data_IF_467137897182
#
_entry.id   IF_467137897182
#
_cell.length_a   1.000
_cell.length_b   1.000
_cell.length_c   1.000
_cell.angle_alpha   90.00
_cell.angle_beta   90.00
_cell.angle_gamma   90.00
#
_symmetry.space_group_name_H-M   'P 1'
#
loop_
_entity.id
_entity.type
_entity.pdbx_description
1 polymer ?
#
# COMPACT_ATOMS: atom_id res chain seq x y z
N UNK A 1 9.14 12.67 17.12
CA UNK A 1 7.60 12.26 16.94
C UNK A 1 7.31 11.39 17.88
N UNK A 2 5.96 11.55 18.73
CA UNK A 2 5.06 11.04 19.79
C UNK A 2 4.21 10.03 19.09
N UNK A 3 4.18 8.75 19.57
CA UNK A 3 3.22 8.14 18.45
C UNK A 3 2.11 8.55 19.46
N UNK A 4 0.91 9.20 17.98
CA UNK A 4 -0.28 9.72 18.82
C UNK A 4 -1.52 8.34 18.84
N UNK A 5 -1.33 7.07 18.06
CA UNK A 5 -2.27 6.13 18.34
C UNK A 5 -1.37 4.71 17.33
N UNK A 6 -1.39 3.90 18.23
CA UNK A 6 -0.84 2.95 17.66
C UNK A 6 -1.91 1.73 17.57
N UNK A 7 -2.15 0.79 16.32
CA UNK A 7 -2.16 -0.15 16.13
C UNK A 7 -1.87 -1.26 15.89
N UNK A 8 -2.12 -2.18 15.85
CA UNK A 8 -0.83 -3.92 15.32
C UNK A 8 -0.15 -3.35 14.54
N UNK A 9 -0.50 -3.37 13.28
CA UNK A 9 -0.13 -2.88 11.95
C UNK A 9 0.49 -1.49 11.83
N UNK A 10 -0.25 -0.12 11.75
CA UNK A 10 0.05 1.06 11.78
C UNK A 10 0.22 1.54 12.97
N UNK A 11 0.93 2.92 13.01
CA UNK A 11 1.16 4.05 13.19
C UNK A 11 0.91 5.20 13.22
N UNK A 12 0.28 5.86 13.74
CA UNK A 12 0.03 7.35 13.24
C UNK A 12 0.54 8.42 14.35
N UNK A 13 1.12 9.32 13.54
CA UNK A 13 1.75 10.63 14.23
C UNK A 13 1.08 11.78 13.62
N UNK A 14 0.37 12.44 14.97
CA UNK A 14 0.50 13.87 13.88
C UNK A 14 1.51 15.11 14.05
N UNK A 15 1.36 15.47 12.59
CA UNK A 15 2.32 16.49 12.47
C UNK A 15 1.84 17.77 13.02
N UNK A 16 0.94 18.18 12.75
CA UNK A 16 0.19 19.02 13.01
C UNK A 16 -1.02 18.89 13.32
N UNK A 17 -2.17 20.66 13.03
CA UNK A 17 -3.65 20.00 13.45
C UNK A 17 -3.65 19.99 12.13
N UNK A 18 -3.27 19.71 10.91
CA UNK A 18 -3.68 19.90 9.58
C UNK A 18 -3.47 18.38 9.10
N UNK A 19 -2.38 17.81 9.37
CA UNK A 19 -1.44 17.20 9.20
C UNK A 19 -1.10 15.55 9.28
N UNK A 20 -1.25 14.79 9.15
CA UNK A 20 -1.03 13.28 9.94
C UNK A 20 -0.42 12.62 8.86
N UNK A 21 0.42 11.72 9.88
CA UNK A 21 1.82 10.55 9.34
C UNK A 21 1.02 9.19 9.46
N UNK A 22 0.68 8.51 8.57
CA UNK A 22 0.84 6.84 8.90
C UNK A 22 2.11 6.65 8.74
N UNK A 23 2.20 5.58 9.48
CA UNK A 23 3.38 4.46 9.60
C UNK A 23 3.35 3.00 9.23
N UNK A 24 3.65 2.26 7.69
CA UNK A 24 3.29 0.90 8.08
C UNK A 24 4.25 0.65 9.15
N UNK A 25 3.72 -0.31 9.93
CA UNK A 25 4.67 -0.83 11.45
C UNK A 25 3.99 -2.21 11.49
N UNK A 26 4.83 -2.88 10.86
CA UNK A 26 4.91 -4.52 11.28
C UNK A 26 6.34 -4.62 10.08
N UNK A 27 7.48 -5.13 10.41
CA UNK A 27 8.59 -5.29 10.00
C UNK A 27 9.01 -6.38 9.71
N UNK A 28 8.33 -7.29 10.90
CA UNK A 28 7.94 -8.76 10.69
C UNK A 28 7.67 -9.62 9.18
N UNK A 29 6.38 -8.69 8.85
CA UNK A 29 6.49 -8.99 7.32
C UNK A 29 6.77 -8.00 6.56
N UNK A 30 7.62 -7.24 6.58
CA UNK A 30 7.93 -6.11 5.79
C UNK A 30 7.17 -5.33 5.15
N UNK A 31 6.34 -4.91 6.35
CA UNK A 31 5.33 -3.95 6.03
C UNK A 31 4.19 -4.83 4.93
N UNK A 32 4.04 -6.12 5.24
CA UNK A 32 3.20 -6.44 3.83
C UNK A 32 1.32 -6.13 4.35
N UNK A 33 0.68 -6.20 3.05
CA UNK A 33 -0.42 -5.98 2.94
C UNK A 33 -1.04 -7.08 3.56
N UNK A 34 -1.37 -7.35 4.51
CA UNK A 34 -2.14 -8.45 5.85
C UNK A 34 -3.54 -8.12 5.43
N UNK A 35 -4.54 -8.77 5.69
CA UNK A 35 -5.82 -8.60 5.82
C UNK A 35 -6.04 -7.52 7.13
N UNK A 36 -5.27 -7.43 8.38
CA UNK A 36 -5.09 -6.85 9.77
C UNK A 36 -4.78 -5.49 8.91
N UNK A 37 -3.65 -5.08 8.47
CA UNK A 37 -3.30 -3.94 8.20
C UNK A 37 -4.26 -3.06 7.06
N UNK A 38 -4.92 -3.83 6.19
CA UNK A 38 -5.79 -3.33 5.62
C UNK A 38 -7.21 -3.04 6.43
N UNK A 39 -7.55 -3.88 6.56
CA UNK A 39 -8.68 -2.96 8.38
C UNK A 39 -8.15 -2.22 8.93
N UNK A 40 -7.05 -2.04 9.71
CA UNK A 40 -6.44 -1.01 10.38
C UNK A 40 -6.50 0.31 9.37
N UNK A 41 -5.69 0.33 8.24
CA UNK A 41 -6.13 1.79 7.27
C UNK A 41 -7.29 1.87 6.73
N UNK A 42 -8.44 1.20 7.00
CA UNK A 42 -9.85 1.43 6.53
C UNK A 42 -9.98 2.14 7.92
N UNK A 43 -9.91 1.24 8.64
CA UNK A 43 -10.62 2.23 10.20
C UNK A 43 -10.06 3.41 10.44
N UNK A 44 -8.51 3.38 9.88
CA UNK A 44 -7.91 5.34 10.08
C UNK A 44 -8.67 5.79 9.19
N UNK A 45 -8.44 5.37 7.77
CA UNK A 45 -9.05 6.18 6.54
C UNK A 45 -10.63 6.66 7.10
N UNK A 46 -11.44 6.03 7.59
CA UNK A 46 -13.12 6.42 8.44
C UNK A 46 -12.55 7.29 9.08
N UNK A 47 -12.07 7.98 9.79
CA UNK A 47 -11.78 8.59 10.24
C UNK A 47 -11.31 10.38 9.87
N UNK A 48 -10.42 10.07 9.36
CA UNK A 48 -9.79 11.45 8.72
C UNK A 48 -10.88 11.89 6.93
N UNK A 49 -11.44 10.83 6.58
CA UNK A 49 -11.63 11.17 5.06
C UNK A 49 -12.90 12.37 5.04
N UNK A 50 -13.49 12.53 6.59
CA UNK A 50 -14.70 13.30 6.83
C UNK A 50 -14.01 14.75 7.78
N UNK A 51 -12.82 14.34 7.74
CA UNK A 51 -12.53 15.44 8.97
C UNK A 51 -11.66 16.62 7.63
N UNK A 52 -12.77 17.96 7.72
CA UNK A 52 -11.86 18.76 6.96
C UNK A 52 -11.29 19.51 7.49
N UNK A 53 -10.07 19.39 9.14
CA UNK A 53 -9.55 20.00 9.56
C UNK A 53 -8.22 19.33 8.63
N UNK A 54 -8.04 17.93 8.85
CA UNK A 54 -6.73 17.44 8.20
C UNK A 54 -7.08 17.71 6.76
N UNK A 55 -5.87 18.13 6.00
CA UNK A 55 -5.74 18.63 4.82
C UNK A 55 -4.81 17.77 3.90
N UNK A 56 -4.32 17.17 4.67
CA UNK A 56 -2.79 15.91 4.32
C UNK A 56 -2.74 15.22 5.13
N UNK A 57 -2.65 13.89 4.46
CA UNK A 57 -1.89 12.82 4.85
C UNK A 57 -0.54 12.29 4.20
N UNK A 58 0.33 11.54 4.97
CA UNK A 58 1.59 11.40 4.61
C UNK A 58 1.97 9.54 4.77
N UNK A 59 2.13 8.55 4.28
CA UNK A 59 2.72 7.40 4.39
C UNK A 59 3.90 6.97 4.40
N UNK A 60 4.21 6.21 5.30
CA UNK A 60 5.75 5.61 5.01
C UNK A 60 6.18 4.47 5.48
N UNK A 61 6.50 3.83 5.14
CA UNK A 61 7.40 2.41 6.26
C UNK A 61 8.28 2.53 6.84
N UNK A 62 8.08 1.62 7.96
CA UNK A 62 9.02 1.84 9.18
C UNK A 62 9.99 0.65 8.44
N UNK A 63 11.65 0.58 9.50
CA UNK A 63 12.76 0.17 8.71
C UNK A 63 13.38 -0.36 7.34
N UNK A 64 13.19 0.93 6.71
CA UNK A 64 13.61 1.11 5.69
C UNK A 64 12.86 0.73 4.20
N UNK A 65 11.59 -0.31 4.59
CA UNK A 65 10.94 -0.66 3.55
C UNK A 65 9.34 0.03 3.85
N UNK A 66 8.65 0.23 2.42
CA UNK A 66 7.84 0.94 2.47
C UNK A 66 7.02 -0.26 2.43
N UNK A 67 6.25 -1.02 1.44
CA UNK A 67 5.39 -2.48 1.86
C UNK A 67 6.07 -3.20 0.32
N UNK A 68 5.86 -4.62 1.18
CA UNK A 68 6.30 -5.55 0.24
C UNK A 68 5.00 -6.04 -0.79
N UNK A 69 4.21 -5.40 -0.38
CA UNK A 69 3.29 -6.11 -1.25
C UNK A 69 1.97 -7.24 -0.15
N UNK A 70 0.70 -7.83 -0.96
CA UNK A 70 0.47 -8.71 -0.27
C UNK A 70 1.07 -10.08 0.44
N UNK A 71 0.70 -10.43 1.72
CA UNK A 71 1.30 -11.43 2.88
C UNK A 71 1.23 -12.84 2.03
N UNK A 72 2.74 -13.02 1.85
CA UNK A 72 2.70 -13.85 1.29
C UNK A 72 2.45 -15.88 2.36
N UNK A 73 2.06 -14.91 3.59
CA UNK A 73 2.06 -16.29 4.15
C UNK A 73 0.12 -16.15 4.37
N UNK A 74 -0.85 -15.64 4.18
CA UNK A 74 -1.93 -15.46 3.60
C UNK A 74 -2.17 -16.00 2.15
N UNK A 75 -1.31 -15.74 1.41
CA UNK A 75 -1.35 -16.33 -0.03
C UNK A 75 -1.22 -17.80 0.23
N UNK A 76 -0.23 -18.15 0.63
CA UNK A 76 0.24 -19.40 0.60
C UNK A 76 -0.92 -20.38 1.59
N UNK A 77 -1.60 -19.77 2.95
CA UNK A 77 -2.43 -20.53 3.00
C UNK A 77 -4.23 -20.76 2.15
N UNK A 78 -4.43 -19.61 1.28
CA UNK A 78 -5.43 -19.68 0.57
C UNK A 78 -5.22 -20.19 -0.57
N UNK A 79 -3.83 -20.67 -1.03
CA UNK A 79 -4.11 -22.13 -1.99
C UNK A 79 -3.81 -23.58 -1.44
N UNK A 80 -3.59 -23.45 -0.10
CA UNK A 80 -4.17 -24.94 0.65
C UNK A 80 -5.54 -24.59 1.01
N UNK A 81 -6.46 -23.69 0.87
CA UNK A 81 -7.57 -23.82 1.14
C UNK A 81 -8.64 -24.58 0.38
N UNK A 82 -9.69 -25.13 0.57
CA UNK A 82 -11.08 -26.24 -0.23
C UNK A 82 -11.21 -24.59 -0.74
N UNK A 83 -11.56 -23.62 -1.09
CA UNK A 83 -11.91 -22.50 -2.10
C UNK A 83 -11.07 -21.42 -2.34
N UNK A 84 -9.71 -21.68 -2.53
CA UNK A 84 -8.82 -20.74 -3.33
C UNK A 84 -9.22 -20.02 -3.98
N UNK A 85 -10.12 -20.00 -5.35
CA UNK A 85 -10.29 -18.91 -5.69
C UNK A 85 -11.03 -17.86 -5.06
N UNK A 86 -12.22 -17.86 -4.68
CA UNK A 86 -12.98 -16.86 -3.83
C UNK A 86 -12.22 -16.24 -2.75
N UNK A 87 -11.04 -17.08 -1.79
CA UNK A 87 -10.20 -16.11 -1.12
C UNK A 87 -9.58 -15.42 -1.68
N UNK A 88 -8.79 -16.04 -2.93
CA UNK A 88 -8.06 -14.92 -3.60
C UNK A 88 -8.67 -13.72 -4.57
N UNK A 89 -9.62 -13.88 -4.91
CA UNK A 89 -10.68 -12.86 -4.93
C UNK A 89 -10.57 -11.95 -4.23
N UNK A 90 -11.29 -12.35 -3.01
CA UNK A 90 -11.52 -11.48 -1.77
C UNK A 90 -10.45 -10.61 -1.54
N UNK A 91 -8.95 -11.26 -1.13
CA UNK A 91 -7.97 -10.65 -1.04
C UNK A 91 -7.51 -9.41 -2.08
N UNK A 92 -7.64 -9.90 -3.23
CA UNK A 92 -7.23 -9.31 -4.36
C UNK A 92 -8.25 -7.99 -4.35
N UNK A 93 -9.44 -8.09 -4.38
CA UNK A 93 -10.74 -7.11 -4.35
C UNK A 93 -10.11 -5.74 -2.97
N UNK A 94 -10.03 -6.52 -1.67
CA UNK A 94 -10.05 -5.50 -0.63
C UNK A 94 -8.80 -4.48 -1.15
N UNK A 95 -7.38 -5.11 -1.37
CA UNK A 95 -6.54 -4.57 -1.92
C UNK A 95 -7.28 -3.29 -3.26
N UNK A 96 -7.69 -3.81 -4.04
CA UNK A 96 -8.13 -3.14 -5.39
C UNK A 96 -9.36 -1.72 -4.63
N UNK A 97 -9.74 -2.24 -3.53
CA UNK A 97 -10.75 -0.98 -2.80
C UNK A 97 -9.74 0.18 -1.67
N UNK A 98 -9.16 -0.51 -1.74
CA UNK A 98 -8.32 0.69 -0.46
C UNK A 98 -7.17 1.43 -1.49
N UNK A 99 -6.89 0.93 -2.68
CA UNK A 99 -6.13 1.38 -3.41
C UNK A 99 -7.15 2.82 -4.64
N UNK A 100 -8.40 2.46 -4.39
CA UNK A 100 -9.75 3.02 -4.89
C UNK A 100 -9.62 3.97 -4.07
N UNK A 101 -9.93 3.96 -2.46
CA UNK A 101 -10.41 4.42 -1.52
C UNK A 101 -8.79 5.41 -1.06
N UNK A 102 -7.79 5.41 -1.17
CA UNK A 102 -6.42 6.17 -1.47
C UNK A 102 -6.69 7.11 -2.42
N UNK A 103 -6.96 6.83 -3.79
CA UNK A 103 -6.89 7.76 -4.69
C UNK A 103 -8.06 9.02 -4.62
N UNK A 104 -9.12 8.40 -3.78
CA UNK A 104 -10.33 9.06 -3.82
C UNK A 104 -10.03 10.17 -2.77
N UNK A 105 -9.53 10.32 -1.84
CA UNK A 105 -9.60 10.72 -0.47
C UNK A 105 -9.53 12.39 -0.86
N UNK A 106 -10.24 13.23 -0.09
CA UNK A 106 -10.17 14.58 -0.78
C UNK A 106 -8.77 15.65 0.06
N UNK A 107 -8.40 14.31 1.22
CA UNK A 107 -7.03 15.02 1.47
C UNK A 107 -5.57 14.63 0.32
N UNK A 108 -4.59 16.11 0.42
CA UNK A 108 -3.58 15.67 -0.39
C UNK A 108 -2.72 14.29 0.46
N UNK A 109 -2.25 13.13 -0.76
CA UNK A 109 -1.42 12.26 0.08
C UNK A 109 -0.27 12.36 -0.57
N UNK A 110 0.66 12.23 0.34
CA UNK A 110 1.86 11.80 -0.16
C UNK A 110 2.86 10.89 0.50
N UNK A 111 3.06 9.90 -0.36
CA UNK A 111 3.94 8.31 -0.65
C UNK A 111 5.22 9.12 -0.40
N UNK A 112 5.88 8.45 1.20
CA UNK A 112 7.51 8.77 1.67
C UNK A 112 8.10 7.28 1.37
N UNK A 113 8.93 7.07 0.26
CA UNK A 113 9.20 5.78 0.49
C UNK A 113 11.23 5.98 0.40
N UNK A 114 11.10 5.31 1.51
CA UNK A 114 12.84 5.35 1.44
C UNK A 114 13.46 3.90 1.41
N UNK A 115 12.82 2.69 1.43
CA UNK A 115 13.61 1.83 0.24
C UNK A 115 12.69 0.86 -0.58
N UNK A 116 12.29 0.09 -0.36
CA UNK A 116 11.19 -1.21 -1.37
C UNK A 116 10.27 -0.99 -1.22
N UNK A 117 9.28 -0.66 -2.61
CA UNK A 117 8.04 -0.77 -2.67
C UNK A 117 7.96 -1.67 -3.64
N UNK A 118 7.32 -2.97 -3.44
CA UNK A 118 6.53 -4.21 -3.76
C UNK A 118 5.44 -4.64 -4.40
N UNK A 119 5.17 -5.00 -5.36
CA UNK A 119 3.89 -5.34 -6.22
C UNK A 119 2.64 -4.31 -5.42
N UNK A 120 1.89 -4.94 -4.61
CA UNK A 120 0.45 -3.85 -3.85
C UNK A 120 0.86 -2.91 -3.40
N UNK A 121 2.45 -3.18 -2.71
CA UNK A 121 3.23 -1.72 -1.84
C UNK A 121 3.54 -0.55 -3.01
N UNK A 122 3.80 -1.19 -4.02
CA UNK A 122 4.02 -0.13 -4.84
C UNK A 122 2.58 0.39 -6.08
N UNK A 123 1.60 -0.41 -6.02
CA UNK A 123 0.36 -0.19 -6.09
C UNK A 123 -0.35 1.24 -4.97
N UNK A 124 0.37 0.83 -3.93
CA UNK A 124 -0.42 2.15 -2.67
C UNK A 124 0.56 3.68 -3.30
N UNK A 125 1.83 3.47 -3.51
CA UNK A 125 2.45 4.58 -4.28
C UNK A 125 1.80 5.17 -5.12
N UNK A 126 1.27 4.26 -6.30
CA UNK A 126 1.44 4.94 -7.22
C UNK A 126 -0.33 5.32 -6.87
N UNK A 127 -1.15 5.07 -5.93
CA UNK A 127 -2.33 5.51 -5.83
C UNK A 127 -2.34 6.76 -5.40
N UNK A 128 -1.29 7.71 -4.19
CA UNK A 128 -0.92 8.50 -3.63
C UNK A 128 -0.76 9.86 -4.80
N UNK A 129 -0.81 10.95 -4.22
CA UNK A 129 -1.01 12.51 -4.92
C UNK A 129 0.83 12.39 -5.52
N UNK A 130 1.77 12.53 -4.32
CA UNK A 130 2.77 12.91 -4.75
C UNK A 130 3.54 12.09 -3.89
N UNK A 131 4.52 11.70 -4.44
CA UNK A 131 5.62 10.65 -4.12
C UNK A 131 7.12 11.35 -4.08
N UNK A 132 7.38 11.19 -2.23
CA UNK A 132 9.09 11.56 -2.39
C UNK A 132 9.75 10.32 -2.09
N UNK A 133 10.90 10.03 -2.85
CA UNK A 133 11.67 8.94 -3.43
C UNK A 133 12.88 8.80 -2.72
N UNK A 134 13.56 8.19 -1.95
CA UNK A 134 14.91 7.80 -1.98
C UNK A 134 15.24 7.27 -3.21
N UNK A 135 16.82 8.07 -3.53
CA UNK A 135 17.99 7.46 -4.68
C UNK A 135 17.92 5.99 -4.95
N UNK A 136 17.48 5.25 -3.60
CA UNK A 136 18.11 4.08 -3.73
C UNK A 136 17.00 3.19 -3.50
N UNK A 137 15.37 4.04 -3.76
CA UNK A 137 14.50 3.17 -3.53
C UNK A 137 14.10 2.11 -4.33
N UNK A 138 13.49 0.70 -4.24
CA UNK A 138 13.16 -0.25 -5.44
C UNK A 138 11.92 -0.45 -5.59
N UNK A 139 11.61 -0.35 -6.72
CA UNK A 139 9.91 -1.03 -7.16
C UNK A 139 10.24 -1.93 -8.37
N UNK A 140 9.48 -2.83 -8.02
CA UNK A 140 8.97 -4.01 -8.80
C UNK A 140 7.29 -4.59 -8.93
N UNK A 141 7.07 -5.02 -9.99
CA UNK A 141 5.87 -5.74 -9.84
C UNK A 141 6.22 -7.77 -10.03
N UNK A 142 6.01 -7.81 -8.48
CA UNK A 142 6.52 -9.37 -8.06
C UNK A 142 5.66 -10.09 -8.19
N UNK A 143 4.38 -9.75 -8.44
CA UNK A 143 3.05 -10.67 -8.81
C UNK A 143 3.15 -11.73 -9.95
N UNK A 144 3.96 -11.25 -10.73
CA UNK A 144 4.39 -12.42 -12.55
C UNK A 144 5.48 -13.35 -11.78
N UNK A 145 6.04 -13.12 -11.00
CA UNK A 145 7.50 -14.17 -10.20
C UNK A 145 6.39 -15.15 -9.73
N UNK A 146 5.40 -15.32 -9.48
CA UNK A 146 4.74 -16.35 -8.76
C UNK A 146 3.37 -16.77 -9.27
N UNK A 147 3.42 -16.15 -10.83
CA UNK A 147 2.23 -16.57 -11.51
C UNK A 147 0.84 -15.81 -11.20
N UNK A 148 0.55 -14.49 -10.41
CA UNK A 148 -0.49 -13.84 -10.33
C UNK A 148 -0.50 -12.54 -11.58
N UNK A 149 -1.31 -11.84 -11.65
CA UNK A 149 -1.18 -10.68 -12.32
C UNK A 149 -1.29 -9.40 -11.49
N UNK A 150 -0.72 -8.43 -11.99
CA UNK A 150 -0.69 -7.11 -10.80
C UNK A 150 -2.02 -6.42 -11.41
N UNK A 151 -3.38 -7.38 -11.59
CA UNK A 151 -4.21 -6.80 -11.78
C UNK A 151 -5.19 -5.27 -11.12
N UNK A 152 -5.13 -5.61 -10.13
CA UNK A 152 -5.74 -4.56 -8.73
C UNK A 152 -4.90 -3.09 -8.99
N UNK A 153 -3.35 -3.43 -9.48
CA UNK A 153 -2.54 -2.05 -9.18
C UNK A 153 -2.25 -1.31 -10.20
N UNK A 154 -2.74 -2.21 -11.41
CA UNK A 154 -2.38 -1.84 -13.22
C UNK A 154 -2.45 -0.65 -13.34
N UNK A 155 -3.83 -0.24 -13.16
CA UNK A 155 -4.64 1.29 -13.66
C UNK A 155 -3.47 2.36 -12.92
N UNK A 156 -2.78 1.97 -11.37
CA UNK A 156 -2.81 3.28 -10.36
C UNK A 156 -0.79 3.10 -11.49
N UNK A 157 -0.44 2.02 -11.57
CA UNK A 157 1.03 2.37 -12.52
C UNK A 157 0.97 2.81 -13.67
N UNK A 158 0.14 2.86 -14.38
CA UNK A 158 0.25 2.99 -15.31
C UNK A 158 -0.02 4.47 -15.50
N UNK A 159 -1.05 4.99 -14.92
CA UNK A 159 -1.34 6.22 -15.09
C UNK A 159 -0.26 6.98 -14.01
N UNK A 160 0.72 6.73 -13.15
CA UNK A 160 1.89 7.03 -12.51
C UNK A 160 3.41 7.19 -13.59
N UNK A 161 3.40 5.83 -14.14
CA UNK A 161 4.73 5.54 -15.07
C UNK A 161 4.50 5.74 -16.45
N UNK A 162 3.48 5.55 -17.00
CA UNK A 162 2.97 5.93 -18.58
C UNK A 162 2.90 3.79 -18.98
N UNK A 163 2.65 3.81 -20.02
CA UNK A 163 2.07 3.08 -20.42
C UNK A 163 2.99 1.73 -20.89
N UNK A 164 4.26 2.73 -21.35
CA UNK A 164 5.53 1.58 -22.13
C UNK A 164 6.42 1.15 -20.73
N UNK A 165 6.66 1.97 -19.66
CA UNK A 165 7.00 1.62 -18.66
C UNK A 165 6.40 0.68 -17.85
N UNK A 166 5.21 0.76 -17.52
CA UNK A 166 3.60 -0.12 -16.44
C UNK A 166 4.27 -1.30 -17.20
N UNK A 167 3.59 -1.15 -18.64
CA UNK A 167 3.71 -2.79 -19.21
C UNK A 167 4.77 -3.67 -19.48
N UNK A 168 6.41 -2.50 -19.27
CA UNK A 168 7.71 -3.48 -18.96
C UNK A 168 7.69 -4.22 -17.42
N UNK A 169 7.63 -3.54 -16.51
CA UNK A 169 7.53 -3.83 -15.01
C UNK A 169 6.81 -4.83 -14.67
N UNK A 170 5.32 -4.58 -15.65
CA UNK A 170 4.43 -6.03 -15.69
C UNK A 170 4.49 -6.96 -15.94
N UNK A 171 5.74 -7.38 -16.83
CA UNK A 171 6.14 -8.54 -18.06
C UNK A 171 7.14 -8.91 -17.25
N UNK A 172 8.33 -8.10 -16.96
CA UNK A 172 9.32 -8.37 -16.34
C UNK A 172 9.75 -8.63 -15.13
N UNK A 173 8.88 -7.91 -14.39
CA UNK A 173 8.90 -7.54 -12.79
C UNK A 173 10.13 -7.02 -12.17
N UNK A 174 10.69 -6.15 -12.96
CA UNK A 174 12.23 -5.10 -12.98
C UNK A 174 11.54 -3.38 -12.50
#
# INVERSE_FOLDING_TARGET
MEVDKKFNNISIFNFNESWVNVEFDDPSSKNALSENMINELNNFLDQIERNDKIRGISFKGSNGMFCSGANLKEINEIFKASEPKDKAHKISTSIGKLLKRIQSLPQVTIMIVEGAAMAGGFGIMCAGDISIVHSKAKFSLTETMIGLTPAQISPYVIKKAGFANAKKLMITAE
#
